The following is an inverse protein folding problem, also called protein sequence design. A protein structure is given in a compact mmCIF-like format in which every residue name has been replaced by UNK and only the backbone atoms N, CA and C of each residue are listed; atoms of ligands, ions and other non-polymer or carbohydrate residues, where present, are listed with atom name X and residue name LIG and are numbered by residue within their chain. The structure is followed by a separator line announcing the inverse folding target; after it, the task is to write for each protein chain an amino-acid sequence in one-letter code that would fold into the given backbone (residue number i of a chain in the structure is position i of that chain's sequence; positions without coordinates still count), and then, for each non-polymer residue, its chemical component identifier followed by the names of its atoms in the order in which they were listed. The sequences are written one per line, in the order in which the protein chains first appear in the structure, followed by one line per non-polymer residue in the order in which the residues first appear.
data_IF_382218477722
#
_entry.id   IF_382218477722
#
_cell.length_a   1.000
_cell.length_b   1.000
_cell.length_c   1.000
_cell.angle_alpha   90.00
_cell.angle_beta   90.00
_cell.angle_gamma   90.00
#
_symmetry.space_group_name_H-M   'P 1'
#
loop_
_entity.id
_entity.type
_entity.pdbx_description
1 polymer ?
#
# COMPACT_ATOMS: atom_id res chain seq x y z
N UNK A 1 -11.05 13.78 -7.87
CA UNK A 1 -10.15 12.63 -7.78
C UNK A 1 -8.82 12.33 -8.73
N UNK A 2 -7.90 12.32 -8.52
CA UNK A 2 -6.79 11.85 -9.43
C UNK A 2 -6.08 10.58 -9.38
N UNK A 3 -5.98 9.43 -9.94
CA UNK A 3 -5.98 7.98 -9.65
C UNK A 3 -4.17 7.88 -10.84
N UNK A 4 -3.30 7.43 -9.91
CA UNK A 4 -2.18 7.24 -10.86
C UNK A 4 -2.23 5.85 -10.79
N UNK A 5 -1.84 5.29 -12.43
CA UNK A 5 -2.17 3.84 -12.50
C UNK A 5 -0.74 3.65 -13.33
N UNK A 6 0.08 2.49 -13.59
CA UNK A 6 0.80 1.95 -14.29
C UNK A 6 2.13 2.39 -13.89
N UNK A 7 2.53 2.75 -12.80
CA UNK A 7 4.20 2.87 -12.10
C UNK A 7 4.33 1.61 -10.95
N UNK A 8 5.53 1.32 -10.69
CA UNK A 8 5.79 -0.01 -9.98
C UNK A 8 4.79 -1.29 -10.43
N UNK A 9 4.40 -1.40 -11.14
CA UNK A 9 3.79 -2.69 -12.17
C UNK A 9 4.56 -3.50 -12.45
N UNK A 10 4.53 -4.67 -12.69
CA UNK A 10 5.79 -5.55 -13.34
C UNK A 10 5.96 -5.50 -14.90
N UNK A 11 5.00 -4.95 -15.18
CA UNK A 11 5.23 -4.57 -16.85
C UNK A 11 5.71 -2.78 -16.78
N UNK A 12 6.19 -2.25 -15.64
CA UNK A 12 6.39 -0.71 -15.73
C UNK A 12 8.17 -0.56 -15.66
N UNK A 13 8.27 0.08 -15.73
CA UNK A 13 10.16 0.05 -15.97
C UNK A 13 10.11 1.48 -14.96
N UNK A 14 8.96 1.73 -14.21
CA UNK A 14 9.41 2.89 -13.50
C UNK A 14 9.09 2.61 -12.06
N UNK A 15 10.03 2.62 -11.20
CA UNK A 15 10.35 2.38 -9.86
C UNK A 15 9.47 3.72 -8.84
N UNK A 16 9.66 3.46 -7.78
CA UNK A 16 9.22 3.85 -6.41
C UNK A 16 10.14 4.84 -6.64
N UNK A 17 11.52 4.53 -6.61
CA UNK A 17 12.88 5.41 -6.36
C UNK A 17 12.55 6.17 -7.39
N UNK A 18 12.38 6.15 -8.91
CA UNK A 18 12.27 6.76 -9.70
C UNK A 18 11.22 8.02 -9.91
N UNK A 19 10.07 7.42 -9.40
CA UNK A 19 8.43 8.44 -9.40
C UNK A 19 8.73 9.40 -8.25
N UNK A 20 8.36 10.60 -8.55
CA UNK A 20 9.02 11.65 -7.62
C UNK A 20 6.95 11.94 -7.00
N UNK A 21 6.40 11.19 -6.38
CA UNK A 21 4.91 10.54 -6.16
C UNK A 21 5.21 11.41 -5.11
N UNK A 22 5.39 11.65 -4.12
CA UNK A 22 5.45 12.54 -3.01
C UNK A 22 5.16 14.06 -3.44
N UNK A 23 6.38 14.68 -4.78
CA UNK A 23 6.32 16.39 -4.78
C UNK A 23 5.11 15.91 -6.30
N UNK A 24 4.53 15.00 -6.48
CA UNK A 24 3.13 15.04 -7.33
C UNK A 24 1.92 15.18 -6.36
N UNK A 25 2.11 14.42 -5.32
CA UNK A 25 1.04 14.94 -3.92
C UNK A 25 0.78 16.00 -3.62
N UNK A 26 1.99 16.41 -3.27
CA UNK A 26 2.25 17.90 -2.86
C UNK A 26 1.61 18.67 -3.88
N UNK A 27 1.81 18.80 -5.09
CA UNK A 27 1.94 19.79 -5.83
C UNK A 27 -0.13 19.54 -6.45
N UNK A 28 -0.54 18.50 -6.34
CA UNK A 28 -1.68 18.42 -6.38
C UNK A 28 -2.49 19.00 -5.27
N UNK A 29 -2.14 18.73 -4.05
CA UNK A 29 -2.47 19.25 -3.02
C UNK A 29 -2.70 20.82 -2.67
N UNK A 30 -1.45 21.44 -3.37
CA UNK A 30 -1.08 22.66 -3.28
C UNK A 30 -2.76 23.46 -4.63
N UNK A 31 -2.14 22.89 -5.24
CA UNK A 31 -3.17 23.19 -6.22
C UNK A 31 -4.88 23.20 -6.27
N UNK A 32 -5.14 22.26 -5.61
CA UNK A 32 -6.24 21.59 -5.02
C UNK A 32 -6.37 20.91 -3.90
N UNK A 33 -6.59 21.45 -2.93
CA UNK A 33 -6.48 20.57 -1.28
C UNK A 33 -7.29 20.05 -1.31
N UNK A 34 -8.53 20.00 -1.78
CA UNK A 34 -9.88 18.90 -1.81
C UNK A 34 -10.18 17.44 -3.25
N UNK A 35 -8.83 17.67 -3.44
CA UNK A 35 -8.58 16.62 -4.47
C UNK A 35 -7.84 15.28 -3.98
N UNK A 36 -8.68 14.45 -3.92
CA UNK A 36 -8.22 13.18 -3.47
C UNK A 36 -6.95 12.39 -4.42
N UNK A 37 -6.50 11.89 -4.04
CA UNK A 37 -5.50 11.24 -4.84
C UNK A 37 -5.07 9.75 -4.56
N UNK A 38 -4.96 8.63 -5.17
CA UNK A 38 -5.11 7.48 -5.09
C UNK A 38 -3.93 6.52 -5.86
N UNK A 39 -3.26 6.15 -5.54
CA UNK A 39 -2.16 5.00 -6.42
C UNK A 39 -3.03 3.27 -6.46
N UNK A 40 -2.71 3.15 -7.70
CA UNK A 40 -3.75 2.39 -8.42
C UNK A 40 -2.48 0.79 -8.56
N UNK A 41 -1.28 1.12 -8.28
CA UNK A 41 -0.52 0.27 -8.00
C UNK A 41 0.47 -0.31 -6.70
N UNK A 42 0.02 0.16 -5.86
CA UNK A 42 0.03 -0.23 -4.30
C UNK A 42 -0.48 -1.67 -4.06
N UNK A 43 -0.53 -2.31 -4.96
CA UNK A 43 -1.04 -3.47 -5.17
C UNK A 43 -0.52 -4.52 -3.96
N UNK A 44 0.73 -4.31 -3.88
CA UNK A 44 1.66 -5.61 -2.82
C UNK A 44 1.47 -5.46 -1.52
N UNK A 45 0.72 -4.65 -1.25
CA UNK A 45 0.24 -3.67 0.30
C UNK A 45 -1.13 -3.94 0.40
N UNK A 46 -1.45 -5.32 0.39
CA UNK A 46 -3.00 -5.69 0.69
C UNK A 46 -3.52 -5.04 1.92
N UNK A 47 -3.69 -4.69 2.55
CA UNK A 47 -4.00 -4.40 4.45
C UNK A 47 -2.99 -3.22 4.58
N UNK A 48 -2.12 -2.01 4.04
CA UNK A 48 -1.44 -1.54 5.01
C UNK A 48 -1.87 -0.43 4.29
N UNK A 49 -1.10 0.92 5.20
CA UNK A 49 -1.29 2.08 5.34
C UNK A 49 -0.73 2.98 3.96
N UNK A 50 -2.15 4.20 3.49
CA UNK A 50 -1.79 4.41 2.49
C UNK A 50 -0.09 5.53 1.92
N UNK A 51 0.60 5.17 0.96
CA UNK A 51 1.38 5.82 0.46
C UNK A 51 1.34 6.95 -0.27
N UNK A 52 1.34 7.66 -0.33
CA UNK A 52 1.47 9.08 -0.82
C UNK A 52 -0.08 9.06 -1.43
N UNK A 53 -0.62 8.95 -1.15
CA UNK A 53 -2.49 8.56 -1.35
C UNK A 53 -2.91 8.75 -0.23
N UNK A 54 -4.40 9.04 -0.80
CA UNK A 54 -5.43 9.88 0.20
C UNK A 54 -6.59 8.23 0.33
N UNK A 55 -6.50 7.57 -0.69
CA UNK A 55 -7.18 6.28 -0.90
C UNK A 55 -6.73 4.91 -1.43
N UNK A 56 -7.09 3.93 -0.87
CA UNK A 56 -6.49 2.46 -1.70
C UNK A 56 -7.17 2.38 -2.73
N UNK A 57 -6.67 1.47 -3.35
CA UNK A 57 -6.83 1.51 -4.53
C UNK A 57 -7.32 -0.66 -4.53
N UNK A 58 -8.06 -1.13 -5.53
CA UNK A 58 -8.07 -2.30 -5.47
C UNK A 58 -8.62 -2.61 -6.87
N UNK A 59 -8.02 -3.62 -7.46
CA UNK A 59 -8.46 -4.01 -8.90
C UNK A 59 -9.23 -5.43 -8.78
N UNK A 60 -9.91 -5.41 -8.93
CA UNK A 60 -10.32 -6.97 -8.68
C UNK A 60 -10.36 -7.74 -9.87
N UNK A 61 -10.45 -7.22 -11.12
CA UNK A 61 -10.08 -8.17 -12.50
C UNK A 61 -8.48 -8.78 -12.27
N UNK A 62 -7.28 -8.29 -11.50
CA UNK A 62 -5.94 -8.33 -11.54
C UNK A 62 -6.22 -9.21 -9.96
N UNK A 63 -7.67 -9.54 -9.23
CA UNK A 63 -8.07 -10.29 -8.52
C UNK A 63 -7.60 -9.80 -6.98
N UNK A 64 -7.21 -8.70 -7.28
CA UNK A 64 -7.26 -7.83 -5.82
C UNK A 64 -8.79 -7.44 -5.07
N UNK A 65 -8.95 -7.50 -3.98
CA UNK A 65 -10.23 -7.76 -3.58
C UNK A 65 -10.10 -7.03 -2.13
N UNK A 66 -11.01 -5.87 -1.67
CA UNK A 66 -11.05 -5.35 -0.71
C UNK A 66 -11.16 -6.14 0.34
N UNK A 67 -10.21 -6.42 1.95
CA UNK A 67 -9.80 -7.27 3.01
C UNK A 67 -11.70 -6.87 3.29
N UNK A 68 -11.56 -8.11 3.89
CA UNK A 68 -12.97 -8.17 4.84
C UNK A 68 -12.79 -7.12 5.91
N UNK A 69 -11.72 -6.88 6.79
CA UNK A 69 -11.53 -5.87 7.84
C UNK A 69 -10.63 -4.62 7.76
N UNK A 70 -11.00 -4.27 5.98
CA UNK A 70 -10.39 -3.32 5.70
C UNK A 70 -11.32 -1.51 6.10
N UNK A 71 -10.22 -1.26 7.04
CA UNK A 71 -10.59 0.08 8.13
C UNK A 71 -10.10 1.50 6.87
N UNK A 72 -9.78 1.20 5.80
CA UNK A 72 -8.75 2.73 5.03
C UNK A 72 -9.92 2.92 3.92
N UNK A 73 -10.08 4.07 3.71
CA UNK A 73 -11.09 4.91 2.84
C UNK A 73 -10.37 4.07 1.47
N UNK A 74 -11.14 3.67 0.45
CA UNK A 74 -11.07 2.76 -0.52
C UNK A 74 -11.51 2.64 -1.69
N UNK A 75 -10.84 2.79 -2.77
CA UNK A 75 -11.95 2.74 -4.59
C UNK A 75 -11.63 1.31 -4.99
N UNK A 76 -12.79 0.55 -5.44
CA UNK A 76 -12.25 -0.83 -5.93
C UNK A 76 -12.78 -0.47 -7.57
N UNK A 77 -12.10 -1.45 -8.21
CA UNK A 77 -12.59 -1.31 -10.04
C UNK A 77 -12.47 -2.41 -10.36
N UNK A 78 -13.96 -2.51 -11.30
CA UNK A 78 -14.08 -3.86 -11.65
C UNK A 78 -14.82 -3.51 -13.32
N UNK A 79 -14.73 -4.86 -14.33
CA UNK A 79 -15.45 -4.40 -15.49
C UNK A 79 -16.60 -5.33 -15.49
N UNK A 80 -17.62 -4.31 -16.91
CA UNK A 80 -19.18 -5.05 -16.95
C UNK A 80 -18.79 -6.43 -17.91
N UNK A 81 -17.50 -5.73 -18.66
CA UNK A 81 -17.41 -7.00 -19.58
C UNK A 81 -15.64 -7.86 -19.20
N UNK A 82 -15.52 -8.70 -20.47
CA UNK A 82 -14.29 -9.80 -20.05
C UNK A 82 -12.93 -8.41 -19.67
N UNK A 83 -13.17 -7.68 -20.34
CA UNK A 83 -12.06 -6.89 -20.20
C UNK A 83 -12.31 -5.24 -20.15
N UNK A 84 -10.77 -4.23 -20.33
CA UNK A 84 -10.68 -2.92 -19.37
C UNK A 84 -11.52 -2.29 -20.98
N UNK A 85 -11.00 -2.45 -22.18
CA UNK A 85 -10.98 -2.19 -23.30
C UNK A 85 -12.11 -2.32 -24.25
N UNK A 86 -13.21 -1.85 -25.17
CA UNK A 86 -13.66 -2.61 -26.07
C UNK A 86 -13.27 -3.10 -27.23
N UNK A 87 -14.12 -4.58 -27.72
CA UNK A 87 -13.89 -5.38 -28.39
C UNK A 87 -14.78 -6.05 -29.28
N UNK A 88 -14.83 -5.89 -30.42
CA UNK A 88 -16.07 -6.13 -31.19
C UNK A 88 -16.44 -7.39 -31.12
N UNK A 89 -15.71 -8.45 -30.69
CA UNK A 89 -16.06 -9.68 -30.55
C UNK A 89 -16.96 -9.87 -28.93
N UNK A 90 -16.78 -8.96 -28.05
CA UNK A 90 -17.20 -8.50 -26.96
C UNK A 90 -18.88 -8.19 -26.67
N UNK A 91 -19.00 -7.69 -27.72
CA UNK A 91 -20.45 -7.00 -27.88
C UNK A 91 -21.74 -7.79 -27.58
N UNK A 92 -21.77 -9.27 -27.81
CA UNK A 92 -22.77 -9.94 -27.90
C UNK A 92 -22.24 -10.91 -26.69
N UNK A 93 -21.42 -11.11 -26.00
CA UNK A 93 -21.30 -11.88 -24.99
C UNK A 93 -21.86 -11.45 -23.61
N UNK A 94 -22.02 -12.28 -22.69
CA UNK A 94 -22.97 -11.67 -21.46
C UNK A 94 -21.70 -11.03 -21.04
N UNK A 95 -22.84 -9.44 -19.80
CA UNK A 95 -22.10 -8.99 -19.25
C UNK A 95 -22.22 -9.49 -17.48
N UNK A 96 -21.28 -9.19 -16.47
CA UNK A 96 -21.34 -9.30 -15.37
C UNK A 96 -22.95 -8.77 -15.05
N UNK A 97 -23.33 -10.12 -14.31
CA UNK A 97 -25.18 -9.29 -13.73
C UNK A 97 -25.37 -8.81 -12.71
N UNK A 98 -26.35 -7.76 -12.85
CA UNK A 98 -26.71 -7.20 -12.09
C UNK A 98 -26.43 -7.20 -10.56
N UNK A 99 -27.38 -8.39 -10.11
CA UNK A 99 -27.29 -9.25 -8.84
C UNK A 99 -25.56 -9.04 -8.29
N UNK A 100 -24.70 -9.31 -9.54
CA UNK A 100 -23.13 -9.49 -8.66
C UNK A 100 -22.73 -8.59 -8.54
N UNK A 101 -23.00 -7.42 -9.65
CA UNK A 101 -22.41 -6.44 -9.07
C UNK A 101 -22.84 -5.32 -7.96
N UNK A 102 -24.14 -5.08 -7.53
CA UNK A 102 -25.07 -4.47 -6.56
C UNK A 102 -24.80 -5.54 -5.39
N UNK A 103 -25.16 -6.34 -5.11
CA UNK A 103 -25.31 -7.33 -4.17
C UNK A 103 -23.81 -7.96 -3.70
N UNK A 104 -23.03 -8.31 -4.34
CA UNK A 104 -21.79 -9.03 -4.12
C UNK A 104 -20.59 -8.12 -3.88
N UNK A 105 -20.86 -6.56 -4.65
CA UNK A 105 -19.81 -6.17 -4.79
C UNK A 105 -20.13 -4.60 -3.82
N UNK A 106 -21.03 -4.42 -4.49
CA UNK A 106 -21.61 -2.40 -4.68
C UNK A 106 -21.51 -2.37 -2.61
N UNK A 107 -22.94 -2.78 -2.60
CA UNK A 107 -23.13 -2.70 -0.96
C UNK A 107 -22.03 -3.26 0.24
N UNK A 108 -21.88 -4.69 -0.48
CA UNK A 108 -20.46 -4.70 0.98
C UNK A 108 -19.18 -3.77 1.33
N UNK A 109 -18.92 -3.41 0.03
CA UNK A 109 -17.92 -2.70 -0.45
C UNK A 109 -18.22 -0.89 0.06
N UNK A 110 -19.49 -0.58 -0.35
CA UNK A 110 -19.56 0.96 0.71
C UNK A 110 -19.59 0.94 2.51
N UNK A 111 -20.30 -0.46 3.05
CA UNK A 111 -20.43 -0.54 3.97
C UNK A 111 -18.63 -0.29 4.60
N UNK A 112 -17.74 -0.50 4.26
CA UNK A 112 -16.61 -0.85 4.32
C UNK A 112 -15.80 0.45 4.01
N UNK A 113 -16.54 1.48 3.51
CA UNK A 113 -16.41 2.91 2.98
C UNK A 113 -14.93 2.87 1.96
N UNK A 114 -15.72 2.01 0.84
CA UNK A 114 -15.09 1.97 -0.64
C UNK A 114 -15.92 2.15 -1.41
N UNK A 115 -15.81 2.96 -3.06
CA UNK A 115 -16.33 3.04 -3.86
C UNK A 115 -16.08 2.01 -4.76
N UNK A 116 -17.04 1.74 -5.32
CA UNK A 116 -16.87 0.61 -6.48
C UNK A 116 -16.93 1.67 -7.63
N UNK A 117 -15.87 1.24 -8.82
CA UNK A 117 -15.89 2.04 -9.66
C UNK A 117 -15.96 0.36 -11.24
N UNK A 118 -17.00 0.77 -11.90
CA UNK A 118 -17.38 0.39 -12.91
C UNK A 118 -16.99 0.54 -14.53
N UNK A 119 -16.43 -0.33 -14.96
CA UNK A 119 -16.03 0.10 -16.13
C UNK A 119 -16.90 -0.12 -16.81
N UNK A 120 -17.69 0.61 -17.76
CA UNK A 120 -18.16 0.49 -19.27
C UNK A 120 -17.47 0.84 -20.59
N UNK A 121 -16.99 0.43 -21.26
CA UNK A 121 -15.60 0.70 -22.31
C UNK A 121 -16.73 1.05 -23.44
N UNK A 122 -16.46 2.10 -24.00
CA UNK A 122 -16.95 3.42 -25.08
C UNK A 122 -16.26 2.95 -26.33
N UNK A 123 -16.96 2.27 -27.08
CA UNK A 123 -16.99 1.78 -28.68
C UNK A 123 -15.65 2.82 -29.51
N UNK A 124 -15.06 2.49 -30.85
CA UNK A 124 -14.74 3.30 -31.67
C UNK A 124 -14.98 4.79 -31.53
N UNK A 125 -16.74 5.00 -31.56
CA UNK A 125 -17.23 6.13 -31.72
C UNK A 125 -17.52 7.05 -30.47
N UNK A 126 -17.02 6.41 -29.52
CA UNK A 126 -17.01 7.42 -28.09
C UNK A 126 -18.31 7.09 -27.97
N UNK A 127 -19.15 5.95 -27.73
CA UNK A 127 -20.21 5.91 -27.33
C UNK A 127 -20.83 4.32 -26.72
N UNK A 128 -21.47 4.19 -26.04
CA UNK A 128 -21.63 2.96 -25.06
C UNK A 128 -22.62 2.34 -26.03
N UNK A 129 -22.17 0.86 -26.01
CA UNK A 129 -22.93 0.07 -26.83
C UNK A 129 -24.65 -0.17 -25.93
N UNK A 130 -25.57 -1.09 -26.18
CA UNK A 130 -27.01 -0.81 -25.59
C UNK A 130 -27.08 -1.26 -24.75
N UNK A 131 -26.22 -2.76 -24.57
CA UNK A 131 -26.42 -3.67 -23.67
C UNK A 131 -25.64 -2.99 -22.04
N UNK A 132 -24.49 -2.40 -22.76
CA UNK A 132 -23.93 -1.54 -21.38
C UNK A 132 -24.74 -0.90 -21.00
N UNK A 133 -25.60 0.38 -21.76
CA UNK A 133 -26.47 1.45 -21.44
C UNK A 133 -27.66 0.43 -20.54
N UNK A 134 -28.21 -0.78 -20.67
CA UNK A 134 -29.34 -1.06 -20.44
C UNK A 134 -28.90 -1.90 -18.88
N UNK A 135 -27.63 -2.74 -18.81
CA UNK A 135 -26.88 -3.11 -17.85
C UNK A 135 -26.62 -1.75 -16.37
N UNK A 136 -26.26 -0.59 -16.86
CA UNK A 136 -25.83 0.50 -15.70
C UNK A 136 -27.01 0.84 -15.73
N UNK A 137 -28.41 0.72 -16.51
CA UNK A 137 -29.50 1.41 -16.16
C UNK A 137 -29.97 0.61 -15.02
N UNK A 138 -29.73 -1.12 -15.18
CA UNK A 138 -30.34 -2.07 -14.14
C UNK A 138 -29.34 -1.93 -12.99
N UNK A 139 -28.57 -1.67 -13.10
CA UNK A 139 -27.76 -1.41 -11.64
C UNK A 139 -27.99 -0.47 -10.70
N UNK A 140 -28.45 1.04 -11.28
CA UNK A 140 -28.43 2.35 -10.60
C UNK A 140 -30.44 1.61 -10.59
N UNK A 141 -31.16 1.11 -10.67
CA UNK A 141 -32.21 0.85 -11.01
C UNK A 141 -32.01 0.05 -9.33
N UNK A 142 -31.75 -1.25 -9.18
CA UNK A 142 -31.46 -2.10 -7.95
C UNK A 142 -30.59 -1.52 -6.70
N UNK A 143 -29.44 -0.36 -6.78
CA UNK A 143 -29.06 -0.19 -5.89
C UNK A 143 -29.56 1.38 -5.80
N UNK A 144 -29.81 1.36 -4.72
CA UNK A 144 -30.35 2.63 -3.10
C UNK A 144 -28.86 3.16 -2.57
N UNK A 145 -28.62 4.46 -2.86
CA UNK A 145 -27.51 4.90 -1.59
C UNK A 145 -27.95 5.01 -0.51
N UNK A 146 -26.55 4.00 0.47
CA UNK A 146 -27.28 4.02 1.59
C UNK A 146 -27.02 5.48 2.54
N UNK A 147 -26.65 6.49 2.14
CA UNK A 147 -26.24 8.17 2.66
C UNK A 147 -24.84 8.02 3.15
N UNK A 148 -24.25 9.05 3.95
CA UNK A 148 -22.66 9.02 4.38
C UNK A 148 -22.50 8.03 4.84
N UNK A 149 -21.06 7.58 4.30
CA UNK A 149 -20.72 5.85 5.40
C UNK A 149 -20.09 6.66 6.36
N UNK A 150 -20.19 5.80 7.77
CA UNK A 150 -19.55 5.88 8.89
C UNK A 150 -18.29 7.01 9.27
N UNK A 151 -17.65 7.80 9.79
CA UNK A 151 -16.47 7.88 9.95
C UNK A 151 -15.74 6.92 9.54
N UNK A 152 -14.46 6.96 8.82
CA UNK A 152 -13.75 6.20 9.36
C UNK A 152 -12.69 5.78 10.38
N UNK A 153 -12.34 5.01 11.10
CA UNK A 153 -11.90 5.12 12.83
C UNK A 153 -10.47 4.84 12.25
N UNK A 154 -9.55 5.47 12.66
CA UNK A 154 -8.27 5.24 13.40
C UNK A 154 -7.55 6.16 12.45
N UNK A 155 -6.33 5.76 12.99
CA UNK A 155 -5.29 6.78 12.52
C UNK A 155 -4.67 6.55 11.11
N UNK A 156 -5.22 6.38 9.99
CA UNK A 156 -4.27 6.09 8.67
C UNK A 156 -4.32 8.13 8.17
N UNK A 157 -3.15 7.91 7.44
CA UNK A 157 -2.82 9.09 6.93
C UNK A 157 -1.68 8.38 5.40
N UNK A 158 -1.78 9.18 4.66
CA UNK A 158 -1.03 8.82 3.55
C UNK A 158 0.86 9.25 3.84
N UNK A 159 1.50 8.51 3.78
CA UNK A 159 3.27 8.99 3.80
C UNK A 159 3.72 9.41 2.83
N UNK A 160 3.48 10.84 3.15
CA UNK A 160 3.97 11.98 2.24
C UNK A 160 5.51 12.19 2.37
N UNK A 161 6.59 11.99 3.03
CA UNK A 161 7.79 12.09 3.29
C UNK A 161 8.68 11.27 2.54
N UNK A 162 10.11 12.09 2.38
CA UNK A 162 11.03 10.98 1.88
C UNK A 162 11.59 10.10 2.48
N UNK A 163 11.70 8.95 2.09
CA UNK A 163 12.22 7.58 2.95
C UNK A 163 13.65 8.28 3.18
N UNK A 164 14.15 8.13 4.33
CA UNK A 164 15.29 9.10 4.99
C UNK A 164 16.58 7.70 4.82
N UNK A 165 16.11 6.57 4.88
CA UNK A 165 16.81 5.40 4.85
C UNK A 165 17.21 5.05 3.91
N UNK A 166 16.36 5.15 2.76
CA UNK A 166 16.92 5.12 0.77
C UNK A 166 18.36 5.56 0.75
N UNK A 167 19.10 4.15 0.21
CA UNK A 167 20.19 4.73 0.09
C UNK A 167 21.29 5.04 1.04
N UNK A 168 20.49 4.86 2.43
CA UNK A 168 21.98 5.01 3.56
C UNK A 168 22.53 3.51 3.51
N UNK A 169 24.00 3.47 3.89
CA UNK A 169 24.71 2.47 4.01
C UNK A 169 23.50 1.68 5.74
N UNK A 170 23.37 0.49 4.96
CA UNK A 170 22.61 -0.67 5.80
C UNK A 170 23.33 -2.46 6.08
N UNK A 171 23.53 -2.46 6.99
CA UNK A 171 24.13 -4.00 7.03
C UNK A 171 22.79 -4.60 7.73
N UNK A 172 22.80 -6.45 7.68
CA UNK A 172 22.20 -7.68 8.08
C UNK A 172 23.53 -8.33 9.31
N UNK A 173 22.43 -8.68 9.74
CA UNK A 173 23.33 -10.30 11.05
C UNK A 173 24.09 -11.24 9.79
N UNK A 174 23.29 -11.46 8.93
CA UNK A 174 23.48 -12.17 8.12
C UNK A 174 22.25 -12.07 6.47
N UNK A 175 22.78 -12.74 5.43
CA UNK A 175 22.19 -12.68 4.41
C UNK A 175 22.05 -13.70 3.93
N UNK A 176 20.72 -14.10 3.07
CA UNK A 176 21.48 -15.22 1.78
C UNK A 176 22.02 -14.76 0.83
N UNK A 177 22.18 -16.06 -0.12
CA UNK A 177 23.37 -15.65 -0.78
C UNK A 177 22.49 -14.77 -2.07
N UNK A 178 23.27 -13.85 -2.32
CA UNK A 178 22.58 -13.35 -4.12
C UNK A 178 21.89 -12.01 -3.17
N UNK A 179 21.70 -11.91 -1.83
CA UNK A 179 20.38 -11.29 -1.31
C UNK A 179 21.13 -10.23 -0.25
N UNK A 180 22.11 -8.66 -0.62
CA UNK A 180 22.38 -8.23 0.05
C UNK A 180 21.40 -7.11 0.93
N UNK A 181 21.77 -6.79 1.96
CA UNK A 181 20.94 -5.75 2.88
C UNK A 181 20.39 -4.43 2.41
N UNK A 182 20.80 -4.23 1.49
CA UNK A 182 21.31 -3.45 0.60
C UNK A 182 19.67 -3.24 -0.66
N UNK A 183 18.77 -4.47 -0.76
CA UNK A 183 17.78 -4.61 -0.75
C UNK A 183 16.50 -4.15 -0.10
N UNK A 184 17.01 -3.91 0.98
CA UNK A 184 15.73 -3.65 2.13
C UNK A 184 15.35 -2.13 2.01
N UNK A 185 16.33 -1.06 1.57
CA UNK A 185 16.34 -0.15 1.40
C UNK A 185 16.44 0.97 0.07
N UNK A 186 16.54 0.06 -0.85
CA UNK A 186 16.81 0.52 -2.25
C UNK A 186 15.69 1.34 -3.05
N UNK A 187 14.51 1.64 -2.28
CA UNK A 187 13.22 1.93 -3.00
C UNK A 187 12.86 1.44 -3.83
N UNK A 188 13.29 0.12 -4.35
CA UNK A 188 12.29 -0.76 -5.15
C UNK A 188 11.45 -1.94 -3.82
N UNK A 189 10.21 -1.38 -3.89
CA UNK A 189 9.35 -2.32 -3.35
C UNK A 189 9.30 -4.07 -3.68
N UNK A 190 9.86 -4.54 -5.19
CA UNK A 190 9.57 -5.11 -5.26
C UNK A 190 10.78 -5.99 -5.39
N UNK A 191 11.91 -5.71 -4.92
CA UNK A 191 13.22 -6.31 -4.20
C UNK A 191 12.91 -6.47 -2.87
N UNK A 192 13.54 -7.78 -2.59
CA UNK A 192 12.87 -8.31 -1.47
C UNK A 192 15.00 -8.89 -0.56
N UNK A 193 15.29 -8.48 0.41
CA UNK A 193 16.05 -8.64 1.20
C UNK A 193 15.67 -10.36 2.25
N UNK A 194 16.54 -11.26 2.21
CA UNK A 194 16.31 -12.54 2.80
C UNK A 194 17.17 -12.77 3.66
N UNK A 195 16.95 -13.30 5.15
CA UNK A 195 17.43 -14.21 5.91
C UNK A 195 18.38 -15.22 5.08
N UNK A 196 19.93 -15.56 5.66
CA UNK A 196 19.60 -17.50 5.44
C UNK A 196 18.25 -18.58 5.71
N UNK A 197 18.31 -19.38 5.32
CA UNK A 197 17.59 -20.58 5.77
C UNK A 197 18.26 -21.26 7.00
N UNK A 198 17.36 -21.39 8.40
CA UNK A 198 17.01 -21.66 9.48
C UNK A 198 17.85 -20.60 10.60
N UNK A 199 17.98 -19.37 9.88
CA UNK A 199 18.00 -17.98 11.14
C UNK A 199 16.59 -17.92 12.30
N UNK A 200 17.05 -18.15 13.26
CA UNK A 200 15.81 -17.87 14.50
C UNK A 200 15.90 -15.89 14.83
N UNK A 201 17.39 -15.06 14.84
CA UNK A 201 16.98 -13.86 15.15
C UNK A 201 17.86 -13.14 13.83
N UNK A 202 17.04 -11.69 12.96
CA UNK A 202 17.92 -11.15 12.80
C UNK A 202 17.96 -10.04 12.90
N UNK A 203 18.55 -9.06 11.64
CA UNK A 203 18.60 -7.60 12.42
C UNK A 203 18.68 -6.71 11.09
N UNK A 204 18.07 -5.80 10.23
CA UNK A 204 18.72 -4.52 9.53
C UNK A 204 19.28 -3.52 10.26
N UNK A 205 20.45 -3.03 9.94
CA UNK A 205 20.63 -1.95 10.69
C UNK A 205 21.24 -0.59 10.01
N UNK A 206 21.06 0.23 9.95
CA UNK A 206 21.32 1.06 8.73
C UNK A 206 21.76 2.34 9.86
N UNK A 207 22.45 3.11 9.11
CA UNK A 207 23.77 3.97 9.50
C UNK A 207 23.39 5.48 8.74
N UNK A 208 22.99 6.48 9.38
CA UNK A 208 22.40 7.63 8.71
C UNK A 208 23.84 8.66 8.35
N UNK A 209 23.86 9.09 7.59
CA UNK A 209 25.24 9.83 7.19
C UNK A 209 25.60 11.47 8.63
N UNK A 210 24.41 11.59 8.90
CA UNK A 210 24.35 12.20 9.49
C UNK A 210 23.69 12.07 11.10
N UNK A 211 23.54 12.54 12.24
CA UNK A 211 22.18 12.71 13.14
C UNK A 211 21.21 13.11 12.04
N UNK A 212 20.09 12.37 12.12
CA UNK A 212 18.79 12.04 11.45
C UNK A 212 17.42 12.36 11.89
N UNK A 213 16.68 13.46 11.65
CA UNK A 213 15.49 13.16 12.78
C UNK A 213 14.16 12.68 12.03
N UNK A 214 13.78 11.87 12.67
CA UNK A 214 12.24 10.81 12.03
C UNK A 214 11.17 10.70 13.39
N UNK A 215 10.06 10.89 12.48
CA UNK A 215 9.14 9.93 13.67
C UNK A 215 8.12 9.17 13.11
N UNK A 216 8.46 8.50 12.19
CA UNK A 216 7.31 7.27 11.16
C UNK A 216 8.40 6.41 10.88
N UNK A 217 8.10 5.05 11.29
CA UNK A 217 8.99 3.65 11.39
C UNK A 217 8.10 3.37 10.15
N UNK A 218 7.93 2.32 9.20
CA UNK A 218 7.92 1.59 7.81
C UNK A 218 8.48 -0.28 7.67
N UNK A 219 7.89 -0.75 7.92
CA UNK A 219 8.42 -2.00 7.30
C UNK A 219 7.22 -3.17 6.27
N UNK A 220 8.26 -3.51 5.74
CA UNK A 220 7.33 -4.35 4.28
C UNK A 220 7.89 -4.97 4.05
N UNK A 221 6.94 -6.14 4.43
CA UNK A 221 7.47 -7.79 3.99
C UNK A 221 5.96 -8.22 2.87
N UNK A 222 6.92 -9.08 2.01
CA UNK A 222 6.18 -9.82 0.62
C UNK A 222 4.60 -10.49 0.64
N UNK A 223 3.93 -9.72 1.82
CA UNK A 223 3.01 -10.58 2.40
C UNK A 223 1.89 -10.36 1.35
N UNK A 224 1.03 -11.12 0.60
CA UNK A 224 -0.59 -11.09 -0.35
C UNK A 224 -0.16 -11.86 -1.24
N UNK A 225 -1.13 -11.30 -2.65
CA UNK A 225 -1.32 -11.92 -3.92
C UNK A 225 0.28 -12.34 -4.48
N UNK A 226 0.92 -10.72 -4.57
CA UNK A 226 1.89 -10.85 -5.70
C UNK A 226 3.47 -11.25 -4.74
N UNK A 227 3.16 -10.80 -3.45
CA UNK A 227 4.00 -11.92 -2.00
C UNK A 227 3.79 -13.23 -2.76
N UNK A 228 5.43 -13.78 -2.37
CA UNK A 228 5.55 -15.48 -1.86
C UNK A 228 4.69 -15.55 -0.78
N UNK A 229 4.25 -15.32 0.38
CA UNK A 229 3.51 -15.76 1.43
C UNK A 229 2.28 -15.37 2.05
N UNK A 230 1.46 -15.78 2.78
CA UNK A 230 -0.40 -15.85 3.10
C UNK A 230 0.05 -14.76 4.49
N UNK A 231 1.24 -14.87 5.26
CA UNK A 231 1.37 -14.24 6.61
C UNK A 231 2.58 -13.79 6.78
N UNK A 232 3.32 -12.92 8.06
CA UNK A 232 4.25 -12.63 8.34
C UNK A 232 5.14 -13.90 8.68
N UNK A 233 6.87 -13.57 8.34
CA UNK A 233 7.59 -14.79 8.71
C UNK A 233 8.54 -14.21 10.11
N UNK A 234 7.92 -12.64 10.24
CA UNK A 234 8.52 -12.03 11.55
C UNK A 234 7.51 -12.37 12.79
N UNK A 235 8.33 -13.01 13.46
CA UNK A 235 7.27 -13.06 15.28
C UNK A 235 7.70 -11.44 15.70
N UNK A 236 8.30 -11.63 16.80
CA UNK A 236 8.68 -10.15 17.74
C UNK A 236 9.75 -9.52 17.12
N UNK A 237 9.49 -8.58 17.08
CA UNK A 237 10.50 -7.28 16.98
C UNK A 237 10.51 -5.87 17.40
N UNK A 238 11.69 -5.43 17.24
CA UNK A 238 11.76 -4.31 18.08
C UNK A 238 12.71 -2.99 17.04
N UNK A 239 12.01 -1.79 16.67
CA UNK A 239 12.80 -0.97 16.35
C UNK A 239 13.32 -0.31 17.74
N UNK A 240 15.04 -0.02 16.78
CA UNK A 240 15.95 0.94 18.33
C UNK A 240 16.67 1.79 17.36
N UNK A 241 16.79 2.62 18.31
CA UNK A 241 17.78 3.43 17.89
C UNK A 241 19.84 3.53 18.99
N UNK A 242 20.44 4.11 18.32
CA UNK A 242 21.48 4.47 19.06
C UNK A 242 21.41 5.06 19.97
N UNK A 243 21.59 4.91 21.36
CA UNK A 243 21.78 5.96 22.78
C UNK A 243 23.53 5.67 23.18
N UNK A 244 23.74 6.68 23.11
CA UNK A 244 25.02 6.71 23.94
C UNK A 244 25.18 6.34 26.02
N UNK A 245 24.46 6.11 26.03
CA UNK A 245 24.54 5.33 27.21
C UNK A 245 23.97 3.85 27.18
N UNK A 246 22.96 3.43 26.74
CA UNK A 246 22.38 2.01 26.74
C UNK A 246 22.95 0.93 25.54
N UNK A 247 23.70 2.02 24.32
CA UNK A 247 23.93 1.07 23.36
C UNK A 247 22.84 1.37 22.14
N UNK A 248 21.62 0.75 22.21
CA UNK A 248 20.50 0.93 21.77
C UNK A 248 19.10 0.77 22.81
N UNK A 249 18.50 1.77 22.17
CA UNK A 249 17.26 2.04 22.61
C UNK A 249 15.82 1.99 22.07
N UNK A 250 15.03 1.16 22.32
CA UNK A 250 13.62 0.78 21.65
C UNK A 250 12.93 1.66 21.56
N UNK A 251 12.52 1.64 20.32
CA UNK A 251 11.43 3.15 20.01
C UNK A 251 9.95 2.13 19.73
N UNK A 252 10.32 1.09 19.16
CA UNK A 252 8.74 0.22 19.27
C UNK A 252 8.64 -1.13 19.35
N UNK A 253 8.21 -1.81 20.01
CA UNK A 253 7.89 -3.55 20.06
C UNK A 253 6.93 -3.84 19.77
N UNK A 254 6.74 -4.86 18.67
CA UNK A 254 5.57 -5.09 17.92
C UNK A 254 6.06 -7.19 18.30
N UNK A 255 4.77 -7.70 17.98
CA UNK A 255 4.58 -9.02 17.46
C UNK A 255 3.56 -9.33 17.10
N UNK A 256 3.14 -10.72 16.15
CA UNK A 256 2.01 -11.36 16.01
C UNK A 256 1.60 -10.03 14.92
N UNK A 257 2.54 -9.55 14.12
CA UNK A 257 1.70 -8.42 12.69
C UNK A 257 1.24 -9.09 11.88
N UNK A 258 0.01 -8.86 11.22
CA UNK A 258 -0.48 -9.64 10.04
C UNK A 258 -0.47 -8.76 8.61
N UNK A 259 0.35 -7.47 8.44
CA UNK A 259 0.12 -6.40 7.40
C UNK A 259 1.39 -6.49 6.49
N UNK A 260 1.25 -7.02 5.00
CA UNK A 260 2.58 -6.44 4.23
C UNK A 260 3.08 -5.26 4.52
N UNK A 261 2.51 -3.87 5.00
CA UNK A 261 3.05 -2.59 5.84
C UNK A 261 2.65 -2.40 7.22
N UNK A 262 3.50 -2.54 7.51
CA UNK A 262 3.40 -2.08 9.12
C UNK A 262 4.12 -0.52 9.64
N UNK A 263 3.15 0.40 10.11
CA UNK A 263 3.67 1.99 10.44
C UNK A 263 3.35 2.07 11.72
N UNK A 264 4.45 2.73 11.98
CA UNK A 264 4.79 3.25 13.26
C UNK A 264 4.90 4.90 13.72
N UNK A 265 3.81 5.45 14.45
CA UNK A 265 4.02 6.74 14.60
C UNK A 265 4.83 6.55 16.48
N UNK A 266 6.00 7.07 15.94
CA UNK A 266 6.79 7.41 17.27
C UNK A 266 7.60 9.16 17.77
N UNK A 267 7.21 9.16 18.76
CA UNK A 267 7.65 10.43 19.22
C UNK A 267 8.99 11.12 18.18
N UNK A 268 9.41 12.12 18.19
CA UNK A 268 10.36 12.54 17.08
C UNK A 268 11.56 12.52 17.62
N UNK A 269 12.61 11.46 16.84
CA UNK A 269 13.67 10.75 17.19
C UNK A 269 14.92 11.53 16.67
N UNK A 270 16.35 11.74 17.09
CA UNK A 270 17.26 12.23 16.69
C UNK A 270 18.15 10.51 16.45
N UNK A 271 18.70 10.54 15.74
CA UNK A 271 19.93 9.33 15.75
C UNK A 271 20.71 9.14 14.85
N UNK A 272 21.51 8.59 15.18
CA UNK A 272 22.48 8.36 14.22
C UNK A 272 22.23 6.68 13.03
N UNK A 273 21.78 5.81 13.70
CA UNK A 273 21.69 4.31 13.35
C UNK A 273 20.13 4.58 14.09
N UNK A 274 19.71 3.47 13.39
CA UNK A 274 18.32 2.87 13.23
C UNK A 274 19.05 0.97 12.88
N UNK A 275 18.07 0.61 13.60
CA UNK A 275 17.97 -1.52 13.71
C UNK A 275 16.51 -1.73 13.75
N UNK A 276 16.17 -2.18 12.69
CA UNK A 276 15.32 -3.42 12.98
C UNK A 276 15.76 -4.72 13.79
N UNK A 277 15.44 -5.11 14.31
CA UNK A 277 15.90 -6.86 15.24
C UNK A 277 14.33 -7.67 14.68
N UNK A 278 14.52 -8.54 14.56
CA UNK A 278 13.33 -9.63 14.76
C UNK A 278 13.65 -11.06 14.64
N UNK A 279 12.40 -11.83 15.33
CA UNK A 279 12.23 -13.06 15.66
C UNK A 279 12.08 -14.00 14.03
N UNK A 280 12.74 -14.81 13.28
CA UNK A 280 12.49 -15.49 12.40
C UNK A 280 11.78 -16.42 12.32
N UNK A 281 9.95 -17.08 12.37
CA UNK A 281 9.48 -17.70 12.70
C UNK A 281 9.06 -18.82 11.65
N UNK A 282 10.18 -18.40 10.59
CA UNK A 282 9.65 -19.62 9.74
C UNK A 282 11.04 -19.69 9.22
N UNK A 283 11.44 -20.69 8.23
CA UNK A 283 12.07 -20.92 7.40
C UNK A 283 13.62 -19.79 7.35
N UNK A 284 12.54 -18.65 6.38
CA UNK A 284 13.51 -17.33 6.42
C UNK A 284 12.95 -16.14 6.35
N UNK A 285 12.51 -15.32 7.04
CA UNK A 285 12.31 -13.81 7.09
C UNK A 285 12.76 -13.12 5.46
N UNK A 286 11.56 -11.86 5.35
CA UNK A 286 11.83 -11.15 4.32
C UNK A 286 11.77 -10.03 4.21
N UNK A 287 12.28 -9.04 3.88
CA UNK A 287 12.12 -7.41 3.95
C UNK A 287 11.82 -7.08 2.42
N UNK A 288 10.93 -6.08 2.31
CA UNK A 288 10.92 -5.53 0.61
C UNK A 288 11.80 -4.39 0.74
N UNK A 289 11.31 -3.61 1.72
CA UNK A 289 11.61 -2.36 2.39
C UNK A 289 11.13 -1.54 3.78
N UNK A 290 12.51 -1.17 4.09
CA UNK A 290 11.98 -0.30 5.55
C UNK A 290 12.40 0.95 5.70
N UNK A 291 11.64 2.10 5.97
CA UNK A 291 11.51 3.53 6.03
C UNK A 291 11.71 3.91 7.43
N UNK A 292 12.15 5.15 7.64
CA UNK A 292 12.30 6.03 8.62
C UNK A 292 11.95 7.23 7.66
N UNK A 293 10.61 8.13 8.42
CA UNK A 293 9.98 9.48 7.99
C UNK A 293 10.12 10.66 9.07
N UNK A 294 10.18 11.46 8.13
CA UNK A 294 9.92 12.83 9.15
C UNK A 294 8.32 13.43 8.69
N UNK A 295 7.60 12.82 9.47
CA UNK A 295 6.12 13.51 8.92
C UNK A 295 5.55 14.48 9.29
N UNK A 296 5.25 15.86 8.81
CA UNK A 296 4.79 16.61 9.18
C UNK A 296 3.75 16.22 10.79
N UNK A 297 3.28 16.94 12.03
CA UNK A 297 3.21 16.70 12.76
C UNK A 297 1.20 17.25 12.61
N UNK A 298 0.42 16.64 12.33
CA UNK A 298 -1.17 17.53 12.14
C UNK A 298 -1.20 18.20 12.70
N UNK A 299 -1.52 19.14 12.79
CA UNK A 299 -2.67 20.41 13.44
C UNK A 299 -4.06 19.94 13.33
N UNK A 300 -4.25 19.03 14.38
CA UNK A 300 -5.39 18.81 15.04
C UNK A 300 -6.37 20.18 13.82
N UNK A 301 -6.81 20.20 13.57
CA UNK A 301 -8.62 21.21 13.59
C UNK A 301 -9.38 20.43 14.53
N UNK A 302 -9.42 21.21 15.82
CA UNK A 302 -10.66 20.65 16.39
C UNK A 302 -11.94 21.04 15.64
N UNK A 303 -12.73 20.47 15.73
CA UNK A 303 -14.20 20.88 14.91
C UNK A 303 -14.33 21.95 15.43
#
# INVERSE_FOLDING_TARGET
MIIFDGWNAPWSRITYAEFPFDDIYRHVKHLQPNCLVSDLNAQTFSKAGLFYGDIKAYEQNAGEYLPLDSVLPALSCVTLTEGWFWKLADIHKPLKPTKQVVEDWLIPQNKRSCTLIVNAPPNRDGVLEQNLVHALHSIGKAWTNPGPAAPIRGPWKPVTSKNLVQCCAIRARRSADGSGPDLANDGQLGHTWFTPSGENDAYLEVEFPQPTVYNTLVMVEPIGRWGSYRRSRIGEFFWECDDVQTGWRILVHGKDHRDAVTTFTIPRTVSKKLRLRFQVICDMAHINEIFALDEPERVTISP
#
